data_IF_700242962715
#
_entry.id   IF_700242962715
#
_cell.length_a   1.000
_cell.length_b   1.000
_cell.length_c   1.000
_cell.angle_alpha   90.00
_cell.angle_beta   90.00
_cell.angle_gamma   90.00
#
_symmetry.space_group_name_H-M   'P 1'
#
loop_
_entity.id
_entity.type
_entity.pdbx_description
1 polymer ?
#
# COMPACT_ATOMS: atom_id res chain seq x y z
N UNK A 1 4.71 14.61 -3.73
CA UNK A 1 3.81 15.33 -2.82
C UNK A 1 3.52 13.78 -2.46
N UNK A 2 3.70 13.58 -1.05
CA UNK A 2 3.27 12.72 0.35
C UNK A 2 2.62 12.82 0.89
N UNK A 3 1.85 12.08 1.73
CA UNK A 3 0.82 12.57 2.98
C UNK A 3 0.57 11.31 3.76
N UNK A 4 0.21 11.15 5.09
CA UNK A 4 -0.33 10.39 5.86
C UNK A 4 -1.48 10.20 5.66
N UNK A 5 -2.39 8.89 5.56
CA UNK A 5 -3.59 8.22 5.57
C UNK A 5 -3.96 7.34 6.79
N UNK A 6 -5.00 7.25 7.97
CA UNK A 6 -5.07 6.00 8.37
C UNK A 6 -5.86 4.65 7.95
N UNK A 7 -5.95 3.92 8.17
CA UNK A 7 -6.56 2.84 8.06
C UNK A 7 -7.83 2.66 7.51
N UNK A 8 -8.72 3.86 8.58
CA UNK A 8 -9.89 4.04 8.16
C UNK A 8 -9.96 4.74 7.16
N UNK A 9 -9.21 5.96 6.67
CA UNK A 9 -9.68 6.47 5.32
C UNK A 9 -8.89 5.75 4.29
N UNK A 10 -7.76 4.97 4.10
CA UNK A 10 -8.09 3.57 3.37
C UNK A 10 -9.46 2.83 2.96
N UNK A 11 -9.62 2.47 4.28
CA UNK A 11 -11.17 1.71 4.04
C UNK A 11 -12.36 2.78 3.29
N UNK A 12 -12.70 3.80 3.35
CA UNK A 12 -12.91 5.00 2.80
C UNK A 12 -12.85 5.02 1.21
N UNK A 13 -11.49 4.81 1.44
CA UNK A 13 -10.92 5.39 -0.28
C UNK A 13 -11.48 3.74 -1.48
N UNK A 14 -11.40 2.43 -0.84
CA UNK A 14 -11.88 1.65 -1.40
C UNK A 14 -13.66 1.30 -1.36
N UNK A 15 -14.18 1.95 0.25
CA UNK A 15 -16.07 2.16 -0.06
C UNK A 15 -15.87 2.97 -1.17
N UNK A 16 -15.53 3.84 -1.73
CA UNK A 16 -15.76 4.86 -3.24
C UNK A 16 -15.09 4.15 -4.27
N UNK A 17 -14.42 3.73 -4.10
CA UNK A 17 -13.97 2.77 -5.55
C UNK A 17 -13.27 4.18 -5.92
N UNK A 18 -12.06 4.59 -5.44
CA UNK A 18 -11.00 5.67 -5.63
C UNK A 18 -10.13 4.67 -6.97
N UNK A 19 -9.38 5.09 -7.70
CA UNK A 19 -8.76 4.52 -8.95
C UNK A 19 -7.16 5.50 -7.97
N UNK A 20 -6.80 4.42 -7.36
CA UNK A 20 -5.72 4.20 -6.21
C UNK A 20 -4.73 2.64 -6.87
N UNK A 21 -3.48 2.80 -6.53
CA UNK A 21 -2.61 1.62 -6.68
C UNK A 21 -2.37 1.68 -5.89
N UNK A 22 -2.51 0.06 -5.17
CA UNK A 22 -2.11 0.05 -3.70
C UNK A 22 -1.26 -0.95 -4.13
N UNK A 23 -0.53 -0.68 -2.97
CA UNK A 23 0.84 -1.42 -2.87
C UNK A 23 1.38 -1.98 -1.67
N UNK A 24 1.59 -3.38 -1.13
CA UNK A 24 1.47 -4.11 -0.50
C UNK A 24 3.59 -4.00 -0.27
N UNK A 25 3.88 -3.87 0.89
CA UNK A 25 5.43 -3.69 0.77
C UNK A 25 6.20 -4.96 1.72
N UNK A 26 5.44 -5.99 2.09
CA UNK A 26 5.83 -6.87 2.85
C UNK A 26 6.22 -7.86 2.00
N UNK A 27 6.93 -8.87 2.44
CA UNK A 27 7.58 -10.34 1.85
C UNK A 27 6.64 -11.15 1.49
N UNK A 28 6.61 -11.82 0.29
CA UNK A 28 5.43 -12.47 -0.63
C UNK A 28 5.12 -13.45 0.58
N UNK A 29 5.93 -13.98 1.33
CA UNK A 29 4.78 -14.80 2.17
C UNK A 29 3.65 -13.92 3.00
N UNK A 30 4.29 -12.76 3.60
CA UNK A 30 3.40 -12.27 4.24
C UNK A 30 2.25 -11.96 3.29
N UNK A 31 2.44 -11.49 2.07
CA UNK A 31 0.93 -11.10 1.77
C UNK A 31 -0.01 -12.35 1.03
N UNK A 32 0.88 -13.11 0.81
CA UNK A 32 -0.05 -14.67 0.89
C UNK A 32 -0.78 -14.42 1.90
N UNK A 33 -0.20 -14.53 2.92
CA UNK A 33 -1.08 -15.09 4.15
C UNK A 33 -2.10 -14.10 4.30
N UNK A 34 -2.65 -13.09 4.03
CA UNK A 34 -3.43 -12.29 4.01
C UNK A 34 -2.90 -10.70 3.91
N UNK A 35 -3.65 -9.53 2.97
CA UNK A 35 -3.36 -8.48 2.55
C UNK A 35 -4.59 -8.13 2.20
N UNK A 36 -4.66 -6.60 1.85
CA UNK A 36 -5.30 -5.50 1.60
C UNK A 36 -6.27 -5.92 0.23
N UNK A 37 -7.56 -6.42 -0.53
CA UNK A 37 -7.95 -6.70 -1.47
C UNK A 37 -7.71 -5.79 -2.64
N UNK A 38 -6.81 -6.04 -4.18
CA UNK A 38 -6.62 -5.10 -4.62
C UNK A 38 -4.97 -4.50 -4.55
N UNK A 39 -4.16 -5.06 -3.84
CA UNK A 39 -3.31 -4.74 -3.74
C UNK A 39 -2.60 -5.47 -4.43
N UNK A 40 -1.49 -4.89 -4.87
CA UNK A 40 -0.12 -5.22 -5.97
C UNK A 40 1.11 -5.51 -4.80
N UNK A 41 2.07 -7.07 -4.87
CA UNK A 41 2.86 -6.73 -3.50
C UNK A 41 4.47 -6.62 -4.71
N UNK A 42 4.62 -5.41 -3.75
CA UNK A 42 5.57 -5.17 -4.25
C UNK A 42 6.83 -5.54 -2.85
N UNK A 43 7.43 -5.75 -2.36
CA UNK A 43 8.73 -6.09 -1.61
C UNK A 43 9.63 -5.10 -1.61
N UNK A 44 9.78 -4.37 -0.69
CA UNK A 44 10.84 -3.24 -0.46
C UNK A 44 11.97 -3.33 -1.34
N UNK A 45 12.56 -4.34 -1.32
CA UNK A 45 13.74 -4.63 -2.03
C UNK A 45 13.65 -5.32 -3.44
N UNK A 46 12.64 -5.26 -4.42
CA UNK A 46 11.91 -5.29 -5.18
C UNK A 46 11.52 -3.97 -6.06
N UNK A 47 10.64 -3.36 -5.15
CA UNK A 47 10.34 -1.81 -5.13
C UNK A 47 10.65 -1.43 -6.50
N UNK A 48 12.30 -0.64 -6.10
CA UNK A 48 12.33 0.32 -6.65
C UNK A 48 13.38 -0.56 -7.97
N UNK A 49 12.94 -2.01 -8.37
CA UNK A 49 13.60 -2.14 -9.66
C UNK A 49 12.03 -2.27 -10.42
N UNK A 50 10.47 -2.13 -9.69
CA UNK A 50 9.72 -2.51 -10.53
C UNK A 50 8.90 -0.64 -10.53
N UNK A 51 9.81 0.19 -10.19
CA UNK A 51 9.02 1.47 -10.32
C UNK A 51 8.34 2.20 -11.59
N UNK A 52 8.55 1.47 -12.69
CA UNK A 52 7.79 1.48 -13.97
C UNK A 52 6.73 0.81 -14.21
N UNK A 53 6.19 -0.37 -13.03
CA UNK A 53 4.90 -0.13 -13.13
C UNK A 53 3.84 1.00 -11.85
N UNK A 54 4.46 1.62 -12.02
CA UNK A 54 3.50 2.89 -10.58
C UNK A 54 3.14 3.57 -11.54
N UNK A 55 2.01 4.39 -11.45
CA UNK A 55 1.26 5.05 -12.45
C UNK A 55 1.55 6.34 -12.12
N UNK A 56 2.17 7.45 -12.80
CA UNK A 56 2.63 8.79 -12.65
C UNK A 56 0.89 9.46 -12.26
N UNK A 57 0.04 8.93 -13.00
CA UNK A 57 -1.34 10.13 -13.22
C UNK A 57 -2.69 9.41 -11.91
N UNK A 58 -2.14 8.27 -11.23
CA UNK A 58 -2.79 7.83 -10.18
C UNK A 58 -1.95 7.99 -8.85
N UNK A 59 -3.16 8.25 -7.68
CA UNK A 59 -2.73 8.08 -6.18
C UNK A 59 -1.75 7.09 -6.03
N UNK A 60 -0.79 6.95 -5.82
CA UNK A 60 -0.57 5.23 -5.14
C UNK A 60 -0.29 5.36 -3.93
N UNK A 61 -0.93 3.87 -2.96
CA UNK A 61 -0.87 4.10 -1.61
C UNK A 61 0.01 3.20 -1.21
N UNK A 62 0.72 3.18 -0.37
CA UNK A 62 1.84 2.46 0.33
C UNK A 62 1.38 1.87 1.46
N UNK A 63 1.63 0.26 1.88
CA UNK A 63 1.36 0.28 3.07
C UNK A 63 2.72 -1.14 3.68
N UNK A 64 3.32 -1.01 4.50
CA UNK A 64 3.63 -2.22 5.12
C UNK A 64 2.85 -2.44 6.68
N UNK A 65 4.30 -3.41 7.39
CA UNK A 65 3.03 -4.34 8.51
C UNK A 65 3.13 -3.25 9.52
N UNK A 66 4.08 -2.62 9.87
CA UNK A 66 3.07 -1.37 10.99
C UNK A 66 3.78 -0.08 10.35
N UNK A 67 4.35 0.49 9.08
CA UNK A 67 4.24 1.85 8.95
C UNK A 67 5.83 2.34 8.37
N UNK A 68 6.76 2.04 9.08
CA UNK A 68 8.07 2.71 8.95
C UNK A 68 8.22 2.40 7.70
N UNK A 69 8.61 1.19 7.45
CA UNK A 69 9.38 1.14 5.92
C UNK A 69 8.86 2.00 4.66
N UNK A 70 7.12 1.70 4.40
CA UNK A 70 6.45 2.16 3.30
C UNK A 70 6.58 3.45 3.52
N UNK A 71 6.57 4.07 4.82
CA UNK A 71 6.56 6.11 5.25
C UNK A 71 7.96 6.26 3.96
N UNK A 72 9.46 5.66 4.32
CA UNK A 72 10.42 6.22 3.86
C UNK A 72 10.53 5.92 1.90
N UNK A 73 9.59 4.76 2.10
CA UNK A 73 9.72 4.87 0.41
C UNK A 73 8.44 5.61 -0.17
N UNK A 74 7.59 6.12 0.53
CA UNK A 74 6.94 7.50 0.16
C UNK A 74 7.14 8.30 -0.19
N UNK A 75 8.10 9.14 1.10
CA UNK A 75 8.80 9.90 0.73
C UNK A 75 9.80 9.90 -0.65
N UNK A 76 10.55 8.92 -0.89
CA UNK A 76 11.21 8.85 -1.89
C UNK A 76 10.51 8.68 -3.38
N UNK A 77 9.92 8.53 -3.27
CA UNK A 77 9.03 8.35 -4.55
C UNK A 77 8.61 9.59 -4.98
N UNK A 78 7.86 9.61 -3.99
CA UNK A 78 7.20 11.71 -3.51
C UNK A 78 8.51 12.57 -4.64
N UNK A 79 9.38 12.51 -4.11
CA UNK A 79 10.96 13.02 -4.71
C UNK A 79 11.05 12.39 -6.37
N UNK A 80 10.36 11.42 -7.16
CA UNK A 80 10.51 11.24 -7.94
C UNK A 80 9.80 11.25 -8.89
N UNK A 81 8.51 12.04 -8.54
CA UNK A 81 7.43 12.80 -8.94
C UNK A 81 6.13 11.91 -8.94
N UNK A 82 6.29 11.17 -8.27
CA UNK A 82 4.62 10.12 -7.95
C UNK A 82 4.04 10.99 -7.20
N UNK A 83 2.35 10.58 -6.80
CA UNK A 83 1.64 11.06 -6.10
C UNK A 83 1.23 10.01 -4.81
N UNK A 84 1.93 10.09 -3.77
CA UNK A 84 1.70 8.71 -2.62
C UNK A 84 1.38 9.29 -1.76
N UNK A 85 0.71 7.98 -1.03
CA UNK A 85 -0.25 8.25 0.57
C UNK A 85 0.28 7.18 1.69
N UNK A 86 0.82 7.01 2.48
CA UNK A 86 1.14 6.02 3.01
C UNK A 86 0.23 5.51 4.75
N UNK A 87 -0.15 4.26 4.58
CA UNK A 87 -1.01 4.37 5.21
C UNK A 87 -0.49 3.96 6.83
N UNK A 88 -0.33 5.37 7.81
CA UNK A 88 0.16 5.14 8.81
C UNK A 88 0.00 3.79 9.95
N UNK A 89 0.31 3.30 10.53
CA UNK A 89 0.22 2.00 11.21
C UNK A 89 0.16 0.28 10.36
N UNK A 90 0.06 0.74 9.23
CA UNK A 90 0.18 -0.31 8.12
C UNK A 90 -0.85 -1.44 8.51
N UNK A 91 -0.49 -2.51 7.26
CA UNK A 91 -1.41 -3.50 7.83
C UNK A 91 -1.89 -3.80 9.19
N UNK A 92 -1.35 -3.86 10.37
CA UNK A 92 -1.39 -4.26 11.21
C UNK A 92 -2.43 -3.23 12.09
N UNK A 93 -3.06 -1.91 11.44
CA UNK A 93 -4.15 -1.07 12.00
C UNK A 93 -5.25 -1.46 10.93
N UNK A 94 -5.39 -2.07 10.54
CA UNK A 94 -6.24 -2.08 9.14
C UNK A 94 -7.21 -3.02 10.43
N UNK A 95 -8.49 -3.00 10.03
CA UNK A 95 -9.96 -3.64 10.61
C UNK A 95 -10.92 -3.81 9.67
N UNK A 96 -10.50 -3.05 8.20
CA UNK A 96 -11.63 -3.15 7.41
C UNK A 96 -12.64 -4.78 7.11
N UNK A 97 -13.00 -4.43 6.09
CA UNK A 97 -13.93 -5.73 5.11
C UNK A 97 -12.90 -6.12 4.24
N UNK A 98 -11.96 -5.50 3.99
CA UNK A 98 -10.70 -5.78 2.51
C UNK A 98 -9.90 -6.69 2.72
N UNK A 99 -9.60 -7.05 4.16
CA UNK A 99 -8.54 -7.60 4.19
C UNK A 99 -8.82 -9.22 3.85
N UNK A 100 -7.61 -9.92 3.05
CA UNK A 100 -8.03 -10.72 2.10
C UNK A 100 -7.67 -12.11 3.45
N UNK A 101 -7.57 -13.35 3.70
CA UNK A 101 -6.90 -14.62 3.76
C UNK A 101 -7.04 -15.33 2.86
N UNK A 102 -5.40 -16.13 3.01
CA UNK A 102 -5.04 -16.91 2.17
C UNK A 102 -5.81 -17.95 2.58
N UNK A 103 -6.29 -18.65 3.79
CA UNK A 103 -6.80 -19.56 3.98
C UNK A 103 -8.39 -19.34 4.80
N UNK A 104 -8.97 -18.60 3.76
CA UNK A 104 -10.77 -18.33 3.43
C UNK A 104 -10.82 -19.31 2.88
N UNK A 105 -10.70 -20.58 3.26
CA UNK A 105 -11.47 -21.44 1.52
C UNK A 105 -12.39 -22.55 2.26
#
# INVERSE_FOLDING_TARGET
>A
MWYLISASELEQYLDEKREIFLVDMRDRESFRSGHIRGAVNMPEEELWERTKELPMSRLIVLYCYHGPRSMLAARQLARMGYQVADVYGGIQAYRGKYLTEKNCR
#
